data_IF_324912838061
#
_entry.id   IF_324912838061
#
_cell.length_a   1.000
_cell.length_b   1.000
_cell.length_c   1.000
_cell.angle_alpha   90.00
_cell.angle_beta   90.00
_cell.angle_gamma   90.00
#
_symmetry.space_group_name_H-M   'P 1'
#
loop_
_entity.id
_entity.type
_entity.pdbx_description
1 polymer ?
#
# COMPACT_ATOMS: atom_id res chain seq x y z
N UNK A 1 -44.13 24.14 60.34
CA UNK A 1 -44.51 25.21 59.95
C UNK A 1 -44.05 26.53 58.95
N UNK A 2 -44.59 26.84 58.32
CA UNK A 2 -44.12 28.05 57.28
C UNK A 2 -44.34 29.73 57.99
N UNK A 3 -43.54 30.23 57.16
CA UNK A 3 -44.04 31.93 57.18
C UNK A 3 -43.28 32.52 56.28
N UNK A 4 -43.58 32.98 54.77
CA UNK A 4 -44.41 33.96 54.55
C UNK A 4 -42.70 35.11 53.78
N UNK A 5 -42.27 34.67 52.20
CA UNK A 5 -43.10 36.20 51.41
C UNK A 5 -41.98 37.55 51.94
N UNK A 6 -41.06 38.14 50.74
CA UNK A 6 -41.86 38.28 49.63
C UNK A 6 -40.73 39.15 48.71
N UNK A 7 -40.65 39.42 47.56
CA UNK A 7 -40.90 40.19 46.51
C UNK A 7 -40.13 41.89 46.31
N UNK A 8 -39.03 42.34 45.06
CA UNK A 8 -38.85 42.27 43.83
C UNK A 8 -37.63 42.86 42.89
N UNK A 9 -37.76 42.49 41.60
CA UNK A 9 -37.75 43.43 41.03
C UNK A 9 -36.86 43.00 39.80
N UNK A 10 -37.85 43.02 38.50
CA UNK A 10 -37.40 42.99 37.27
C UNK A 10 -38.54 44.22 36.48
N UNK A 11 -38.03 44.64 35.71
CA UNK A 11 -38.74 44.55 34.79
C UNK A 11 -37.31 44.49 33.12
N UNK A 12 -37.81 44.54 31.69
CA UNK A 12 -39.04 44.25 30.78
C UNK A 12 -38.16 44.14 29.33
N UNK A 13 -39.01 43.26 28.80
CA UNK A 13 -38.86 43.18 27.54
C UNK A 13 -37.70 43.76 26.51
N UNK A 14 -37.44 43.00 25.02
CA UNK A 14 -38.16 41.89 24.16
C UNK A 14 -37.46 41.26 23.32
N UNK A 15 -37.85 39.90 22.88
CA UNK A 15 -37.79 39.58 21.69
C UNK A 15 -38.03 39.96 20.19
N UNK A 16 -37.01 39.37 19.41
CA UNK A 16 -37.66 38.00 18.65
C UNK A 16 -36.41 37.43 17.75
N UNK A 17 -36.42 36.15 17.98
CA UNK A 17 -36.62 34.80 17.21
C UNK A 17 -35.54 35.04 15.93
N UNK A 18 -35.06 33.93 15.61
CA UNK A 18 -34.66 33.59 14.79
C UNK A 18 -34.02 32.04 15.13
N UNK A 19 -35.02 30.74 15.20
CA UNK A 19 -34.94 30.03 14.57
C UNK A 19 -33.48 28.97 14.15
N UNK A 20 -33.76 27.82 14.26
CA UNK A 20 -32.66 26.92 13.96
C UNK A 20 -31.57 26.32 12.85
N UNK A 21 -30.56 26.19 12.88
CA UNK A 21 -29.99 25.22 12.68
C UNK A 21 -29.39 24.37 13.36
N UNK A 22 -29.28 23.60 13.81
CA UNK A 22 -28.38 22.42 14.35
C UNK A 22 -28.28 21.75 12.91
N UNK A 23 -26.95 21.97 12.78
CA UNK A 23 -26.14 21.62 11.51
C UNK A 23 -25.95 20.30 12.54
N UNK A 24 -26.53 19.06 11.93
CA UNK A 24 -25.47 17.70 12.41
C UNK A 24 -24.30 17.85 12.29
N UNK A 25 -23.51 17.23 13.11
CA UNK A 25 -22.36 16.91 13.02
C UNK A 25 -21.73 15.94 11.59
N UNK A 26 -21.94 16.38 10.65
CA UNK A 26 -21.25 15.70 9.74
C UNK A 26 -20.26 14.50 9.94
N UNK A 27 -20.82 13.66 9.88
CA UNK A 27 -19.62 12.46 9.93
C UNK A 27 -18.38 12.68 8.74
N UNK A 28 -17.25 13.22 9.42
CA UNK A 28 -16.02 13.22 9.03
C UNK A 28 -15.49 12.02 9.04
N UNK A 29 -16.08 11.35 8.03
CA UNK A 29 -15.25 10.02 7.06
C UNK A 29 -13.97 10.01 7.17
N UNK A 30 -13.28 9.12 8.03
CA UNK A 30 -12.08 9.19 8.27
C UNK A 30 -11.52 9.81 6.85
N UNK A 31 -10.51 10.71 6.64
CA UNK A 31 -9.62 10.50 5.50
C UNK A 31 -9.28 9.02 5.20
N UNK A 32 -8.85 7.78 5.54
CA UNK A 32 -8.94 6.64 5.17
C UNK A 32 -10.39 6.01 4.70
N UNK A 33 -11.38 5.87 5.01
CA UNK A 33 -12.36 5.79 4.33
C UNK A 33 -12.94 6.17 2.84
N UNK A 34 -13.03 7.91 3.18
CA UNK A 34 -13.22 8.48 1.60
C UNK A 34 -12.20 8.25 0.56
N UNK A 35 -10.69 7.89 0.54
CA UNK A 35 -9.71 7.62 -0.21
C UNK A 35 -10.64 6.10 -0.62
N UNK A 36 -10.45 5.26 -0.07
CA UNK A 36 -10.79 3.86 -0.34
C UNK A 36 -12.31 3.74 -1.04
N UNK A 37 -13.45 4.80 -0.98
CA UNK A 37 -14.66 4.62 -1.65
C UNK A 37 -14.11 5.34 -2.93
N UNK A 38 -13.75 6.28 -3.03
CA UNK A 38 -13.26 6.98 -4.38
C UNK A 38 -12.34 5.98 -5.30
N UNK A 39 -11.24 5.28 -4.51
CA UNK A 39 -10.83 4.10 -5.16
C UNK A 39 -11.55 2.96 -5.92
N UNK A 40 -12.63 2.45 -4.57
CA UNK A 40 -13.56 1.33 -5.54
C UNK A 40 -14.92 2.53 -7.01
N UNK A 41 -14.92 3.34 -6.61
CA UNK A 41 -15.66 3.62 -7.83
C UNK A 41 -14.67 4.16 -9.57
N UNK A 42 -13.16 4.42 -8.97
CA UNK A 42 -12.77 4.51 -9.93
C UNK A 42 -12.09 2.92 -10.97
N UNK A 43 -11.80 2.35 -10.20
CA UNK A 43 -11.66 0.68 -10.52
C UNK A 43 -13.32 0.07 -11.00
N UNK A 44 -14.49 0.46 -10.84
CA UNK A 44 -15.52 0.12 -11.17
C UNK A 44 -15.87 0.15 -12.25
N UNK A 45 -15.64 2.13 -12.85
CA UNK A 45 -15.98 2.54 -14.24
C UNK A 45 -14.87 2.45 -14.87
N UNK A 46 -13.80 1.80 -14.78
CA UNK A 46 -12.57 1.22 -15.76
C UNK A 46 -12.70 0.17 -16.57
N UNK A 47 -11.76 -0.03 -17.69
CA UNK A 47 -11.82 -1.64 -18.06
C UNK A 47 -11.88 -2.63 -17.62
N UNK A 48 -11.61 -2.52 -16.33
CA UNK A 48 -10.97 -4.06 -15.29
C UNK A 48 -11.68 -3.93 -14.01
N UNK A 49 -12.87 -3.11 -14.24
CA UNK A 49 -14.35 -3.61 -13.00
C UNK A 49 -14.58 -5.16 -12.82
N UNK A 50 -14.75 -6.15 -13.90
CA UNK A 50 -14.59 -7.14 -13.58
C UNK A 50 -13.42 -8.20 -13.20
N UNK A 51 -12.25 -7.99 -13.55
CA UNK A 51 -11.35 -8.47 -12.44
C UNK A 51 -10.82 -7.97 -11.54
N UNK A 52 -11.28 -6.39 -11.11
CA UNK A 52 -11.21 -5.72 -10.01
C UNK A 52 -12.18 -6.70 -9.22
N UNK A 53 -13.32 -6.75 -9.39
CA UNK A 53 -14.65 -7.90 -8.16
C UNK A 53 -14.09 -8.72 -8.11
N UNK A 54 -14.00 -10.06 -9.07
CA UNK A 54 -13.21 -10.70 -8.62
C UNK A 54 -11.57 -11.09 -7.74
N UNK A 55 -10.84 -9.56 -8.16
CA UNK A 55 -10.10 -9.52 -6.74
C UNK A 55 -10.52 -9.41 -5.82
N UNK A 56 -11.86 -8.66 -5.09
CA UNK A 56 -12.15 -8.74 -4.16
C UNK A 56 -12.30 -10.04 -3.13
N UNK A 57 -13.38 -10.79 -4.32
CA UNK A 57 -14.02 -11.50 -3.83
C UNK A 57 -12.91 -12.80 -3.26
N UNK A 58 -11.69 -13.53 -4.41
CA UNK A 58 -10.63 -13.59 -3.89
C UNK A 58 -9.76 -13.40 -2.00
N UNK A 59 -9.64 -11.63 -2.22
CA UNK A 59 -9.38 -11.21 -0.67
C UNK A 59 -9.99 -11.77 0.08
N UNK A 60 -11.82 -11.48 0.07
CA UNK A 60 -12.45 -11.60 1.25
C UNK A 60 -12.41 -13.36 1.51
N UNK A 61 -12.33 -14.28 0.23
CA UNK A 61 -12.29 -15.67 0.55
C UNK A 61 -10.71 -15.89 1.67
N UNK A 62 -9.81 -14.95 0.80
CA UNK A 62 -8.36 -15.30 1.63
C UNK A 62 -8.22 -15.72 3.04
N UNK A 63 -8.86 -13.90 3.17
CA UNK A 63 -9.12 -13.13 4.68
C UNK A 63 -9.70 -14.37 5.76
N UNK A 64 -10.73 -14.89 4.89
CA UNK A 64 -11.42 -15.97 6.03
C UNK A 64 -11.21 -17.24 6.21
N UNK A 65 -10.28 -17.53 5.07
CA UNK A 65 -9.71 -18.91 5.26
C UNK A 65 -8.13 -19.26 5.66
N UNK A 66 -7.58 -17.80 5.85
CA UNK A 66 -6.31 -17.93 6.52
C UNK A 66 -4.86 -18.22 6.21
N UNK A 67 -4.94 -19.23 5.15
CA UNK A 67 -4.38 -20.17 4.01
C UNK A 67 -3.45 -19.33 2.70
N UNK A 68 -3.97 -18.83 2.07
CA UNK A 68 -3.44 -18.35 0.84
C UNK A 68 -3.47 -16.93 1.59
N UNK A 69 -2.01 -16.33 0.64
CA UNK A 69 -1.38 -15.12 0.96
C UNK A 69 -2.46 -14.28 -0.12
N UNK A 70 -3.09 -13.44 0.27
CA UNK A 70 -3.51 -12.03 -0.40
C UNK A 70 -3.18 -11.66 -1.87
N UNK A 71 -1.84 -12.09 -1.60
CA UNK A 71 -1.38 -11.47 -2.92
C UNK A 71 -1.14 -12.76 -4.21
N UNK A 72 -1.84 -13.57 -4.47
CA UNK A 72 -2.48 -14.46 -4.98
C UNK A 72 -3.45 -14.10 -6.09
N UNK A 73 -4.25 -12.80 -5.07
CA UNK A 73 -5.44 -12.40 -6.35
C UNK A 73 -5.38 -11.57 -6.80
N UNK A 74 -4.06 -10.83 -6.99
CA UNK A 74 -3.85 -9.67 -7.32
C UNK A 74 -3.19 -9.81 -9.18
N UNK A 75 -2.44 -10.93 -9.41
CA UNK A 75 -1.63 -11.20 -11.11
C UNK A 75 -3.19 -10.90 -11.87
N UNK A 76 -4.31 -11.39 -11.98
CA UNK A 76 -5.10 -11.13 -12.82
C UNK A 76 -5.73 -9.96 -13.38
N UNK A 77 -5.90 -8.71 -12.19
CA UNK A 77 -6.31 -7.50 -12.05
C UNK A 77 -5.09 -6.49 -12.59
N UNK A 78 -3.51 -6.76 -12.26
CA UNK A 78 -2.83 -5.85 -12.33
C UNK A 78 -2.67 -6.16 -14.20
N UNK A 79 -2.36 -7.61 -14.90
CA UNK A 79 -2.05 -7.85 -16.00
C UNK A 79 -3.30 -6.94 -16.78
N UNK A 80 -4.49 -6.78 -16.85
CA UNK A 80 -5.42 -5.83 -16.58
C UNK A 80 -5.23 -4.12 -17.18
N UNK A 81 -4.78 -4.29 -15.77
CA UNK A 81 -4.21 -2.70 -15.27
C UNK A 81 -2.87 -2.58 -16.51
N UNK A 82 -2.01 -2.84 -16.92
CA UNK A 82 -1.02 -3.10 -17.67
C UNK A 82 -1.71 -2.92 -19.14
N UNK A 83 -2.37 -3.59 -19.51
CA UNK A 83 -3.25 -3.64 -20.79
C UNK A 83 -3.87 -2.54 -21.03
N UNK A 84 -4.46 -1.72 -20.01
CA UNK A 84 -5.18 -1.00 -20.00
C UNK A 84 -4.46 0.72 -19.62
N UNK A 85 -3.33 0.71 -19.50
CA UNK A 85 -2.65 1.56 -18.89
C UNK A 85 -2.12 2.58 -18.78
N UNK A 86 -3.30 3.36 -19.88
CA UNK A 86 -3.74 4.85 -20.27
C UNK A 86 -4.65 5.10 -19.50
N UNK A 87 -5.07 4.57 -19.09
CA UNK A 87 -5.99 4.83 -17.54
C UNK A 87 -5.41 4.41 -16.05
N UNK A 88 -4.77 3.23 -16.80
CA UNK A 88 -4.31 2.73 -15.13
C UNK A 88 -2.52 3.31 -14.91
N UNK A 89 -2.61 4.70 -15.32
CA UNK A 89 -0.98 4.82 -14.88
C UNK A 89 -1.08 5.21 -13.77
N UNK A 90 -1.63 5.98 -13.01
CA UNK A 90 -1.84 6.78 -11.76
C UNK A 90 -1.47 5.08 -10.73
N UNK A 91 -1.58 3.85 -10.87
CA UNK A 91 -1.44 3.19 -10.29
C UNK A 91 -0.35 2.54 -10.44
N UNK A 92 -0.23 2.20 -11.78
CA UNK A 92 1.60 1.33 -12.28
C UNK A 92 2.74 2.45 -11.78
N UNK A 93 2.54 3.70 -11.99
CA UNK A 93 3.36 4.64 -11.38
C UNK A 93 4.13 4.50 -9.85
N UNK A 94 2.76 4.42 -9.15
CA UNK A 94 2.89 4.91 -7.82
C UNK A 94 3.57 3.06 -7.03
N UNK A 95 2.86 1.69 -8.14
CA UNK A 95 3.88 0.92 -7.60
C UNK A 95 5.07 0.84 -8.09
N UNK A 96 5.55 1.24 -9.51
CA UNK A 96 6.82 1.24 -9.96
C UNK A 96 7.49 2.07 -8.69
N UNK A 97 7.32 3.43 -8.47
CA UNK A 97 7.75 4.03 -7.43
C UNK A 97 7.96 3.57 -6.30
N UNK A 98 7.09 2.83 -5.77
CA UNK A 98 6.75 1.85 -3.98
C UNK A 98 7.86 1.01 -4.40
N UNK A 99 7.91 0.53 -5.46
CA UNK A 99 9.00 -0.93 -5.49
C UNK A 99 10.30 -0.13 -5.61
N UNK A 100 10.48 0.50 -6.17
CA UNK A 100 11.78 1.30 -6.40
C UNK A 100 12.44 1.83 -4.94
N UNK A 101 11.33 2.41 -4.05
CA UNK A 101 11.49 2.73 -2.81
C UNK A 101 12.20 1.68 -2.24
N UNK A 102 11.56 0.54 -2.13
CA UNK A 102 11.31 -0.68 -1.00
C UNK A 102 12.53 -1.24 -1.75
N UNK A 103 13.53 -1.39 -2.53
CA UNK A 103 14.50 -2.10 -3.89
C UNK A 103 15.72 -1.00 -3.17
N UNK A 104 15.89 0.30 -3.32
CA UNK A 104 16.83 0.89 -3.41
C UNK A 104 18.17 1.60 -3.07
N UNK A 105 17.43 0.17 -1.28
CA UNK A 105 18.87 0.32 -0.17
C UNK A 105 19.23 -1.18 -0.10
N UNK A 106 18.79 -1.99 -1.23
CA UNK A 106 18.62 -3.96 -1.02
C UNK A 106 19.52 -4.61 -2.27
N UNK A 107 18.87 -3.79 -3.40
CA UNK A 107 18.76 -4.60 -4.83
C UNK A 107 19.53 -3.46 -5.78
N UNK A 108 20.63 -4.29 -6.58
CA UNK A 108 21.57 -2.94 -7.70
C UNK A 108 20.82 -2.32 -8.65
N UNK A 109 20.71 -1.11 -8.75
CA UNK A 109 19.91 -0.90 -9.88
C UNK A 109 19.90 -1.04 -11.11
N UNK A 110 20.68 -2.29 -11.45
CA UNK A 110 21.20 -2.56 -12.71
C UNK A 110 19.99 -3.66 -13.19
N UNK A 111 19.16 -4.19 -12.22
CA UNK A 111 17.96 -5.34 -12.45
C UNK A 111 16.80 -4.41 -12.76
N UNK A 112 16.56 -3.52 -12.20
CA UNK A 112 14.98 -2.32 -12.07
C UNK A 112 15.77 -0.88 -13.06
N UNK A 113 16.33 -0.98 -13.20
CA UNK A 113 17.15 0.71 -14.38
C UNK A 113 16.35 0.84 -15.89
N UNK A 114 15.71 1.90 -15.97
CA UNK A 114 15.23 2.29 -17.33
C UNK A 114 16.65 1.95 -18.28
N UNK A 115 16.17 1.55 -19.48
CA UNK A 115 17.34 1.53 -20.22
C UNK A 115 17.92 2.72 -20.98
N UNK A 116 18.88 3.70 -20.22
CA UNK A 116 19.27 5.27 -20.66
C UNK A 116 19.65 5.72 -19.46
N UNK A 117 19.81 4.97 -18.29
CA UNK A 117 20.14 6.00 -17.17
C UNK A 117 21.75 5.16 -17.27
N UNK A 118 22.69 6.72 -17.41
CA UNK A 118 24.18 5.78 -17.15
C UNK A 118 24.31 6.07 -15.49
N UNK A 119 25.27 4.97 -15.07
CA UNK A 119 25.81 5.05 -13.78
C UNK A 119 27.53 5.10 -14.01
N UNK A 120 28.42 5.57 -13.27
CA UNK A 120 29.54 5.92 -12.89
C UNK A 120 30.10 4.26 -12.22
N UNK A 121 31.00 3.77 -12.64
CA UNK A 121 31.63 3.03 -12.46
C UNK A 121 32.18 2.68 -11.07
N UNK A 122 32.32 3.58 -10.15
CA UNK A 122 32.34 3.81 -8.50
C UNK A 122 30.77 3.64 -7.76
N UNK A 123 29.55 4.00 -8.54
CA UNK A 123 28.48 3.83 -7.86
C UNK A 123 27.64 2.18 -8.49
N UNK A 124 28.63 1.51 -9.67
CA UNK A 124 28.25 0.59 -9.63
C UNK A 124 28.74 -0.93 -8.64
N UNK A 125 30.21 -0.20 -8.24
CA UNK A 125 30.46 -0.91 -7.01
C UNK A 125 30.45 -1.12 -5.55
N UNK A 126 29.42 0.03 -5.52
CA UNK A 126 28.79 0.56 -4.05
C UNK A 126 27.40 -0.16 -4.13
N UNK A 127 26.83 -0.42 -5.53
CA UNK A 127 25.85 -1.03 -5.58
C UNK A 127 25.65 -2.72 -5.48
N UNK A 128 26.62 -3.25 -5.95
CA UNK A 128 27.19 -4.73 -5.96
C UNK A 128 27.67 -4.72 -4.09
N UNK A 129 28.25 -4.09 -3.39
CA UNK A 129 28.75 -4.25 -1.98
C UNK A 129 27.41 -4.02 -1.25
N UNK A 130 26.64 -3.28 -1.66
CA UNK A 130 25.25 -3.04 -0.85
C UNK A 130 24.77 -4.29 -0.52
N UNK A 131 24.47 -4.71 -2.33
CA UNK A 131 23.66 -6.25 -2.72
C UNK A 131 24.35 -7.11 -1.56
N UNK A 132 25.86 -7.51 -1.40
CA UNK A 132 26.14 -8.80 -1.11
C UNK A 132 25.95 -8.71 0.45
N UNK A 133 25.92 -7.27 0.81
CA UNK A 133 25.79 -7.38 2.20
C UNK A 133 24.42 -7.15 2.63
N UNK A 134 23.43 -6.90 1.68
CA UNK A 134 21.70 -7.21 1.82
C UNK A 134 21.95 -8.89 1.60
N UNK A 135 22.28 -9.49 0.76
CA UNK A 135 22.16 -10.96 0.68
C UNK A 135 22.25 -11.79 1.96
N UNK A 136 23.87 -11.49 2.66
CA UNK A 136 24.16 -11.69 3.78
C UNK A 136 23.25 -11.56 4.77
N UNK A 137 22.46 -10.27 5.28
CA UNK A 137 22.16 -9.83 5.74
C UNK A 137 20.69 -10.69 5.83
N UNK A 138 19.96 -11.46 4.53
CA UNK A 138 19.16 -12.11 4.30
C UNK A 138 19.11 -13.14 4.68
N UNK A 139 20.13 -14.08 4.40
CA UNK A 139 20.37 -15.54 4.41
C UNK A 139 21.13 -15.46 5.98
N UNK A 140 21.36 -14.58 6.66
CA UNK A 140 21.92 -14.58 8.44
C UNK A 140 20.91 -14.55 9.03
N UNK A 141 19.54 -14.31 9.16
CA UNK A 141 18.53 -14.38 9.74
C UNK A 141 17.71 -16.00 9.87
N UNK A 142 16.77 -15.88 10.70
CA UNK A 142 15.56 -16.91 11.35
C UNK A 142 14.23 -17.11 9.82
N UNK A 143 14.91 -15.90 9.00
CA UNK A 143 13.66 -16.22 7.62
C UNK A 143 14.97 -16.13 6.22
N UNK A 144 16.06 -17.45 6.39
CA UNK A 144 16.84 -17.69 5.40
C UNK A 144 15.96 -18.55 4.24
N UNK A 145 15.47 -19.63 5.05
CA UNK A 145 14.60 -20.67 4.12
C UNK A 145 13.42 -19.99 2.85
N UNK A 146 12.76 -18.75 3.59
CA UNK A 146 11.77 -18.23 2.95
C UNK A 146 12.21 -17.42 2.02
N UNK A 147 13.70 -16.57 2.50
CA UNK A 147 14.43 -15.89 1.41
C UNK A 147 14.93 -16.46 0.17
N UNK A 148 15.54 -18.15 0.26
CA UNK A 148 16.34 -18.69 -0.24
C UNK A 148 15.13 -18.96 -2.06
N UNK A 149 14.07 -19.83 -1.35
CA UNK A 149 12.80 -19.68 -1.62
C UNK A 149 12.58 -18.61 -2.77
N UNK A 150 12.88 -17.14 -2.26
CA UNK A 150 12.06 -16.32 -3.26
C UNK A 150 13.52 -15.84 -4.31
N UNK A 151 14.64 -16.20 -3.83
CA UNK A 151 16.30 -15.95 -4.44
C UNK A 151 15.88 -17.14 -5.89
N UNK A 152 15.66 -18.31 -5.32
CA UNK A 152 15.22 -19.51 -6.02
C UNK A 152 13.97 -19.51 -7.64
N UNK A 153 12.92 -18.84 -7.04
CA UNK A 153 11.95 -18.11 -7.83
C UNK A 153 12.20 -16.89 -8.81
N UNK A 154 13.24 -16.19 -8.48
CA UNK A 154 13.43 -14.91 -8.76
C UNK A 154 14.40 -15.26 -9.79
N UNK A 155 15.28 -15.89 -9.76
CA UNK A 155 16.36 -16.92 -10.95
C UNK A 155 15.42 -17.36 -11.78
N UNK A 156 14.96 -18.30 -11.76
CA UNK A 156 13.70 -18.70 -12.62
C UNK A 156 12.98 -18.35 -13.43
N UNK A 157 12.40 -16.90 -12.89
CA UNK A 157 11.62 -15.71 -13.73
C UNK A 157 12.63 -14.83 -14.65
N UNK A 158 13.60 -14.66 -13.87
CA UNK A 158 14.31 -14.33 -14.78
C UNK A 158 14.98 -15.14 -16.04
N UNK A 159 15.29 -16.30 -15.66
CA UNK A 159 15.80 -16.95 -16.74
C UNK A 159 14.74 -17.02 -18.31
N UNK A 160 13.28 -17.65 -17.60
CA UNK A 160 12.38 -17.62 -18.55
C UNK A 160 11.81 -16.19 -18.50
N UNK A 161 12.47 -15.32 -18.80
CA UNK A 161 11.95 -13.67 -19.05
C UNK A 161 10.44 -13.61 -18.33
N UNK A 162 10.28 -14.18 -17.35
CA UNK A 162 8.62 -14.01 -16.94
C UNK A 162 8.94 -12.77 -15.80
N UNK A 163 7.33 -11.97 -15.66
CA UNK A 163 7.38 -10.82 -14.77
C UNK A 163 7.90 -11.70 -13.76
N UNK A 164 8.67 -10.84 -12.99
CA UNK A 164 9.41 -11.71 -11.67
C UNK A 164 8.49 -11.31 -10.75
N UNK A 165 7.67 -10.12 -10.60
CA UNK A 165 6.61 -9.63 -9.14
C UNK A 165 5.93 -10.36 -9.47
N UNK A 166 5.23 -10.41 -10.53
CA UNK A 166 3.16 -11.41 -10.78
C UNK A 166 4.25 -13.13 -10.34
N UNK A 167 5.50 -13.53 -10.73
CA UNK A 167 5.36 -15.15 -10.86
C UNK A 167 5.71 -15.00 -9.23
N UNK A 168 6.95 -14.34 -8.36
CA UNK A 168 7.10 -14.76 -7.22
C UNK A 168 6.70 -13.87 -5.58
N UNK A 169 5.45 -13.24 -6.18
CA UNK A 169 4.48 -12.17 -5.07
C UNK A 169 4.09 -13.14 -4.56
N UNK A 170 4.11 -14.92 -4.54
CA UNK A 170 2.98 -15.72 -3.34
C UNK A 170 4.44 -15.78 -2.74
N UNK A 171 5.86 -16.20 -3.02
CA UNK A 171 6.86 -16.76 -1.90
C UNK A 171 7.32 -15.23 -1.67
N UNK A 172 7.21 -14.16 -2.16
CA UNK A 172 7.68 -12.89 -1.60
C UNK A 172 6.57 -12.47 -0.44
N UNK A 173 5.69 -13.07 -0.21
CA UNK A 173 4.26 -12.77 0.83
C UNK A 173 4.84 -13.93 1.67
N UNK A 174 5.19 -15.19 1.75
CA UNK A 174 5.42 -15.87 2.80
C UNK A 174 6.56 -15.73 3.64
N UNK A 175 7.82 -15.57 2.76
CA UNK A 175 9.57 -14.47 3.53
C UNK A 175 8.91 -13.29 3.75
N UNK A 176 8.36 -12.73 3.25
CA UNK A 176 7.66 -11.12 3.97
C UNK A 176 6.78 -11.45 5.47
N UNK A 177 6.02 -12.67 5.53
CA UNK A 177 4.75 -13.12 7.15
C UNK A 177 6.30 -13.75 7.64
N UNK A 178 7.44 -13.98 7.51
CA UNK A 178 8.19 -14.59 7.91
C UNK A 178 8.99 -13.61 9.03
N UNK A 179 9.69 -12.63 8.15
CA UNK A 179 10.01 -11.23 8.37
C UNK A 179 9.19 -10.79 9.52
N UNK A 180 7.74 -10.46 9.46
CA UNK A 180 7.15 -9.64 10.29
C UNK A 180 6.85 -10.36 11.47
N UNK A 181 6.83 -11.67 11.67
CA UNK A 181 6.97 -12.68 12.84
C UNK A 181 8.51 -12.63 13.99
N UNK A 182 9.66 -12.23 12.72
CA UNK A 182 10.93 -12.16 13.35
C UNK A 182 11.18 -10.60 13.25
N UNK A 183 10.91 -9.40 14.01
CA UNK A 183 10.86 -8.07 13.19
C UNK A 183 12.67 -7.21 13.95
N UNK A 184 12.90 -7.69 15.11
CA UNK A 184 13.99 -7.42 15.66
C UNK A 184 15.35 -7.74 14.84
N UNK A 185 15.19 -8.81 14.05
CA UNK A 185 16.73 -9.13 12.97
C UNK A 185 16.14 -8.32 11.50
N UNK A 186 14.86 -8.23 11.19
CA UNK A 186 14.46 -8.06 10.01
C UNK A 186 14.26 -6.10 9.85
N UNK A 187 14.32 -5.56 11.03
CA UNK A 187 13.81 -4.04 11.22
C UNK A 187 13.83 -3.21 9.76
N UNK A 188 15.05 -3.05 9.65
CA UNK A 188 15.96 -2.08 8.18
C UNK A 188 14.80 -2.61 6.95
N UNK A 189 14.87 -3.83 6.83
CA UNK A 189 13.88 -4.18 5.55
C UNK A 189 12.02 -3.96 6.04
N UNK A 190 11.44 -3.62 6.70
CA UNK A 190 10.54 -4.04 7.51
C UNK A 190 10.34 -1.95 7.42
N UNK A 191 11.26 -1.43 7.44
CA UNK A 191 10.95 0.03 7.68
C UNK A 191 11.00 0.45 6.49
N UNK A 192 11.50 -0.25 5.17
CA UNK A 192 11.50 0.14 4.02
C UNK A 192 10.45 -0.11 3.29
N UNK A 193 10.12 -1.22 3.46
CA UNK A 193 8.52 -2.23 2.77
C UNK A 193 7.66 -0.93 3.56
N UNK A 194 7.09 -0.58 4.92
CA UNK A 194 6.45 0.27 5.18
C UNK A 194 6.66 2.15 4.36
N UNK A 195 7.68 2.05 4.25
CA UNK A 195 7.77 3.56 3.87
C UNK A 195 7.29 3.24 2.05
N UNK A 196 7.47 1.94 1.43
CA UNK A 196 7.48 2.28 0.06
C UNK A 196 5.85 2.03 0.15
N UNK A 197 4.97 0.73 0.80
CA UNK A 197 3.79 1.32 1.21
C UNK A 197 2.87 2.46 1.46
N UNK A 198 3.40 3.44 2.49
CA UNK A 198 3.40 4.02 2.57
C UNK A 198 3.35 5.62 1.52
N UNK A 199 4.29 5.28 0.75
CA UNK A 199 4.24 6.52 -0.42
C UNK A 199 3.34 6.27 -1.34
N UNK A 200 3.30 4.14 -1.84
CA UNK A 200 2.26 3.96 -2.31
C UNK A 200 0.95 4.46 -2.41
N UNK A 201 0.28 4.26 -0.92
CA UNK A 201 -1.04 5.27 -0.52
C UNK A 201 -0.78 6.53 -0.61
N UNK A 202 0.15 7.21 -0.80
CA UNK A 202 0.03 9.04 -0.27
C UNK A 202 -0.48 9.29 -1.77
N UNK A 203 0.50 8.56 -3.27
CA UNK A 203 0.34 9.12 -4.30
C UNK A 203 -1.15 8.76 -4.99
N UNK A 204 -1.48 7.31 -4.40
CA UNK A 204 -2.94 7.30 -5.07
C UNK A 204 -3.95 7.96 -4.02
N UNK A 205 -3.97 8.65 -2.98
CA UNK A 205 -4.50 9.17 -2.39
C UNK A 205 -4.52 10.62 -2.79
N UNK A 206 -3.56 10.97 -2.89
CA UNK A 206 -3.19 12.40 -3.97
C UNK A 206 -4.20 12.45 -5.50
N UNK A 207 -3.90 11.29 -5.86
CA UNK A 207 -4.67 11.26 -7.35
C UNK A 207 -5.82 11.09 -7.33
N UNK A 208 -6.17 9.91 -6.50
CA UNK A 208 -8.26 10.13 -5.93
C UNK A 208 -8.75 11.35 -5.78
N UNK A 209 -7.83 12.26 -4.81
CA UNK A 209 -8.33 13.44 -4.57
C UNK A 209 -8.78 14.48 -5.62
N UNK A 210 -8.10 14.28 -6.89
CA UNK A 210 -8.32 15.14 -7.90
C UNK A 210 -9.41 14.74 -8.50
N UNK A 211 -9.74 13.76 -8.82
CA UNK A 211 -10.77 13.05 -9.73
C UNK A 211 -12.19 13.14 -8.94
#
# INVERSE_FOLDING_TARGET
MGITSSTDLKPGNSDPKSQKNQVQPEKVGDSSSLWQDRLQVFMKEGACNETYTAFKDCVEEAEKKNKEPISLCYPMLEKCMERHSDYYHPFLDAKKTAVKLLMKDFVPSTVWRDPGESVSPNELKEEEEREEVFLAFMRGGGCKEPFTAWEDCYDEANKNKEDMVLKCVGVFSMMTKCMDAHPDYYRPFLAAKKTAEEHMEKELQAFLKRI
#
